data_IF_833388352285
#
_entry.id   IF_833388352285
#
_cell.length_a   1.000
_cell.length_b   1.000
_cell.length_c   1.000
_cell.angle_alpha   90.00
_cell.angle_beta   90.00
_cell.angle_gamma   90.00
#
_symmetry.space_group_name_H-M   'P 1'
#
loop_
_entity.id
_entity.type
_entity.pdbx_description
1 polymer ?
#
# COMPACT_ATOMS: atom_id res chain seq x y z
N UNK A 1 7.93 -20.18 -7.76
CA UNK A 1 8.55 -18.88 -8.36
C UNK A 1 8.80 -19.26 -9.43
N UNK A 2 10.71 -20.08 -9.54
CA UNK A 2 12.05 -19.73 -9.80
C UNK A 2 11.32 -21.11 -11.24
N UNK A 3 10.37 -22.24 -10.78
CA UNK A 3 10.53 -22.64 -12.29
C UNK A 3 9.33 -22.61 -13.28
N UNK A 4 8.20 -21.66 -13.09
CA UNK A 4 7.41 -20.69 -13.57
C UNK A 4 8.05 -19.52 -14.58
N UNK A 5 8.89 -19.00 -14.14
CA UNK A 5 10.12 -18.21 -14.75
C UNK A 5 11.24 -18.89 -15.76
N UNK A 6 11.66 -19.69 -15.32
CA UNK A 6 12.58 -21.15 -16.13
C UNK A 6 11.91 -21.51 -16.88
N UNK A 7 10.65 -21.91 -17.03
CA UNK A 7 9.70 -22.50 -18.19
C UNK A 7 8.87 -21.31 -19.03
N UNK A 8 8.69 -19.76 -18.85
CA UNK A 8 9.03 -18.80 -19.74
C UNK A 8 9.98 -18.58 -20.30
N UNK A 9 11.17 -18.36 -19.59
CA UNK A 9 12.34 -17.96 -20.37
C UNK A 9 12.69 -19.26 -21.76
N UNK A 10 12.83 -20.40 -20.97
CA UNK A 10 12.76 -21.44 -22.58
C UNK A 10 11.90 -21.39 -23.48
N UNK A 11 10.60 -21.06 -23.55
CA UNK A 11 9.48 -20.63 -24.44
C UNK A 11 9.39 -19.05 -24.98
N UNK A 12 10.50 -18.26 -24.76
CA UNK A 12 10.61 -16.55 -24.86
C UNK A 12 9.51 -15.78 -24.69
N UNK A 13 8.37 -16.48 -23.31
CA UNK A 13 7.16 -16.18 -22.70
C UNK A 13 7.34 -14.88 -21.58
N UNK A 14 7.04 -13.55 -22.04
CA UNK A 14 6.95 -12.88 -20.58
C UNK A 14 6.34 -12.92 -19.90
N UNK A 15 6.73 -13.22 -18.20
CA UNK A 15 5.73 -12.99 -17.13
C UNK A 15 5.57 -11.75 -16.98
N UNK A 16 4.05 -11.84 -16.05
CA UNK A 16 3.75 -10.29 -15.26
C UNK A 16 2.55 -11.05 -13.68
N UNK A 17 3.66 -11.14 -13.15
CA UNK A 17 3.31 -11.12 -11.55
C UNK A 17 2.76 -10.39 -10.92
N UNK A 18 1.14 -10.73 -10.59
CA UNK A 18 -0.14 -9.86 -9.62
C UNK A 18 0.10 -10.22 -8.15
N UNK A 19 -0.95 -9.89 -7.28
CA UNK A 19 -1.63 -10.40 -5.96
C UNK A 19 -2.71 -10.50 -6.66
N UNK A 20 -3.68 -9.96 -5.90
CA UNK A 20 -5.12 -10.10 -6.03
C UNK A 20 -5.69 -9.64 -7.11
N UNK A 21 -4.85 -8.32 -8.11
CA UNK A 21 -5.29 -8.02 -8.95
C UNK A 21 -6.31 -6.47 -9.02
N UNK A 22 -6.42 -6.35 -7.52
CA UNK A 22 -7.48 -5.22 -7.01
C UNK A 22 -7.07 -3.69 -7.25
N UNK A 23 -5.54 -3.62 -8.37
CA UNK A 23 -4.95 -1.84 -8.44
C UNK A 23 -4.85 -2.55 -9.87
N UNK A 24 -5.38 -2.88 -10.70
CA UNK A 24 -5.17 -3.57 -12.21
C UNK A 24 -6.01 -3.19 -13.22
N UNK A 25 -5.92 -2.08 -14.26
CA UNK A 25 -6.67 -2.37 -15.34
C UNK A 25 -6.39 -3.23 -16.61
N UNK A 26 -7.09 -4.52 -17.12
CA UNK A 26 -6.67 -5.61 -18.34
C UNK A 26 -7.07 -4.69 -19.27
N UNK A 27 -5.83 -4.79 -20.53
CA UNK A 27 -7.05 -4.50 -22.00
C UNK A 27 -7.77 -5.68 -21.93
N UNK A 28 -8.82 -5.45 -23.32
CA UNK A 28 -9.86 -6.38 -23.50
C UNK A 28 -8.84 -7.55 -24.42
N UNK A 29 -7.88 -6.97 -25.01
CA UNK A 29 -6.88 -8.12 -26.16
C UNK A 29 -6.16 -9.24 -24.85
N UNK A 30 -6.14 -8.72 -23.38
CA UNK A 30 -5.32 -9.51 -22.60
C UNK A 30 -3.99 -9.33 -22.52
N UNK A 31 -3.26 -10.12 -21.90
CA UNK A 31 -2.37 -10.54 -21.65
C UNK A 31 -1.34 -11.45 -22.76
N UNK A 32 -0.61 -11.07 -24.02
CA UNK A 32 0.17 -12.24 -23.96
C UNK A 32 1.58 -12.52 -23.62
N UNK A 33 1.10 -13.28 -22.40
CA UNK A 33 2.25 -14.30 -21.57
C UNK A 33 1.70 -14.92 -20.13
N UNK A 34 2.48 -15.65 -19.60
CA UNK A 34 2.11 -15.91 -18.34
C UNK A 34 1.75 -15.07 -17.44
N UNK A 35 0.35 -14.89 -16.74
CA UNK A 35 0.03 -14.43 -15.50
C UNK A 35 0.44 -15.31 -14.22
N UNK A 36 1.41 -14.24 -13.68
CA UNK A 36 1.75 -15.73 -12.11
C UNK A 36 0.64 -14.75 -10.46
N UNK A 37 -0.24 -15.09 -10.57
CA UNK A 37 -0.50 -14.40 -8.92
C UNK A 37 0.33 -15.61 -8.01
N UNK A 38 0.80 -14.57 -7.43
CA UNK A 38 1.33 -14.71 -5.98
C UNK A 38 -0.03 -15.06 -4.79
N UNK A 39 0.18 -16.28 -4.54
CA UNK A 39 -0.19 -16.83 -3.19
C UNK A 39 0.38 -17.61 -2.48
N UNK A 40 1.63 -16.98 -1.98
CA UNK A 40 2.75 -17.40 -1.24
C UNK A 40 2.48 -16.53 0.00
N UNK A 41 1.84 -17.58 0.96
CA UNK A 41 1.36 -17.33 2.64
C UNK A 41 2.35 -17.78 3.58
N UNK A 42 2.23 -17.28 5.01
CA UNK A 42 2.94 -17.08 5.94
C UNK A 42 2.66 -16.10 6.74
N UNK A 43 2.40 -16.47 8.10
CA UNK A 43 2.75 -14.97 9.31
C UNK A 43 3.02 -15.52 10.38
N UNK A 44 4.19 -15.49 10.33
CA UNK A 44 5.36 -15.90 11.52
C UNK A 44 6.31 -15.31 12.47
N UNK A 45 5.34 -14.99 13.57
CA UNK A 45 6.17 -14.37 14.62
C UNK A 45 7.81 -14.66 14.84
N UNK A 46 8.57 -13.71 14.19
CA UNK A 46 10.37 -14.03 14.64
C UNK A 46 10.81 -13.92 16.30
N UNK A 47 10.51 -12.41 16.36
CA UNK A 47 10.56 -11.92 17.55
C UNK A 47 9.47 -11.63 18.23
N UNK A 48 9.96 -11.33 19.66
CA UNK A 48 9.27 -9.89 20.84
C UNK A 48 10.27 -9.69 21.73
N UNK A 49 10.46 -8.85 22.05
CA UNK A 49 11.51 -7.94 22.77
C UNK A 49 10.84 -6.76 23.06
N UNK A 50 10.76 -6.29 24.16
CA UNK A 50 9.98 -4.88 24.57
C UNK A 50 8.18 -4.74 24.01
N UNK A 51 8.41 -3.85 23.85
CA UNK A 51 7.31 -3.19 23.10
C UNK A 51 7.21 -3.47 21.86
N UNK A 52 8.36 -4.29 21.11
CA UNK A 52 8.64 -4.56 19.34
C UNK A 52 8.59 -6.16 19.33
N UNK A 53 7.15 -6.65 18.06
CA UNK A 53 7.35 -7.31 17.76
C UNK A 53 7.52 -7.58 16.34
N UNK A 54 8.69 -8.74 15.65
CA UNK A 54 9.36 -8.77 14.20
C UNK A 54 8.08 -10.18 13.61
N UNK A 55 7.19 -9.59 12.39
CA UNK A 55 6.71 -10.62 12.00
C UNK A 55 6.87 -10.82 10.41
N UNK A 56 7.43 -11.76 10.37
CA UNK A 56 7.39 -12.29 8.69
C UNK A 56 6.09 -12.43 7.68
N UNK A 57 5.66 -11.97 6.80
CA UNK A 57 4.68 -11.59 6.26
C UNK A 57 4.59 -12.60 5.05
N UNK A 58 3.80 -13.91 4.59
CA UNK A 58 3.89 -13.90 2.72
C UNK A 58 3.20 -13.16 2.17
N UNK A 59 4.34 -12.45 0.68
CA UNK A 59 3.57 -11.67 -0.55
C UNK A 59 1.91 -11.88 -0.66
N UNK A 60 1.48 -13.10 -0.47
CA UNK A 60 0.27 -13.52 -1.28
C UNK A 60 -0.96 -13.17 -0.23
N UNK A 61 -0.37 -13.46 1.09
CA UNK A 61 -1.73 -12.85 2.44
C UNK A 61 -2.24 -11.73 1.85
N UNK A 62 -3.78 -11.52 2.57
CA UNK A 62 -4.68 -10.48 1.91
C UNK A 62 -4.25 -9.37 3.58
N UNK A 63 -3.55 -8.00 2.39
CA UNK A 63 -3.42 -7.35 3.20
C UNK A 63 -4.19 -7.10 5.10
N UNK A 64 -5.58 -6.66 4.28
CA UNK A 64 -6.23 -6.58 5.96
C UNK A 64 -6.69 -7.51 6.62
N UNK A 65 -6.50 -8.58 5.97
CA UNK A 65 -6.63 -10.14 6.97
C UNK A 65 -5.28 -10.03 8.14
N UNK A 66 -4.60 -9.57 7.87
CA UNK A 66 -3.20 -10.00 8.26
C UNK A 66 -3.35 -8.12 9.41
N UNK A 67 -3.72 -7.06 9.07
CA UNK A 67 -4.20 -6.18 9.76
C UNK A 67 -4.75 -6.47 10.67
N UNK A 68 -6.00 -7.17 10.60
CA UNK A 68 -7.09 -7.66 11.65
C UNK A 68 -6.06 -8.61 12.85
N UNK A 69 -5.59 -9.50 11.99
CA UNK A 69 -4.67 -10.27 13.02
C UNK A 69 -4.06 -9.56 13.69
N UNK A 70 -3.13 -8.69 13.93
CA UNK A 70 -1.92 -7.79 14.27
C UNK A 70 -2.39 -6.73 15.26
N UNK A 71 -3.59 -5.97 14.88
CA UNK A 71 -4.72 -5.62 15.68
C UNK A 71 -5.71 -6.09 16.73
N UNK A 72 -5.70 -7.31 16.47
CA UNK A 72 -6.62 -8.06 17.32
C UNK A 72 -5.11 -8.75 18.48
N UNK A 73 -3.93 -8.67 17.96
CA UNK A 73 -3.24 -9.01 18.79
C UNK A 73 -2.42 -8.13 19.72
N UNK A 74 -3.22 -7.08 20.04
CA UNK A 74 -2.51 -5.31 20.32
C UNK A 74 -1.54 -4.91 20.15
N UNK A 75 -1.31 -5.27 18.35
CA UNK A 75 0.15 -4.61 17.62
C UNK A 75 -0.88 -3.32 16.90
N UNK A 76 0.19 -2.33 16.66
CA UNK A 76 0.42 -0.96 15.94
C UNK A 76 1.46 -0.92 15.12
N UNK A 77 0.76 0.12 14.19
CA UNK A 77 1.99 0.24 13.02
C UNK A 77 1.14 0.55 11.70
N UNK A 78 0.03 -0.73 11.26
CA UNK A 78 -0.73 -0.89 10.23
C UNK A 78 -2.08 -0.66 10.09
N UNK A 79 -2.69 -0.11 11.61
CA UNK A 79 -4.15 -0.33 11.46
C UNK A 79 -4.72 0.91 10.45
N UNK A 80 -3.95 1.86 10.26
CA UNK A 80 -4.62 2.85 9.46
C UNK A 80 -4.81 2.30 7.83
N UNK A 81 -4.05 1.06 7.56
CA UNK A 81 -3.86 0.44 6.23
C UNK A 81 -5.34 -0.38 6.26
N UNK A 82 -6.11 -0.45 6.97
CA UNK A 82 -7.24 -1.47 7.08
C UNK A 82 -8.56 -1.32 5.99
N UNK A 83 -8.58 -2.08 5.54
CA UNK A 83 -9.43 -2.02 4.18
C UNK A 83 -8.80 -1.89 2.87
N UNK A 84 -7.63 -1.38 2.74
CA UNK A 84 -6.63 -1.54 1.44
C UNK A 84 -6.60 -2.89 1.12
N UNK A 85 -7.64 -3.00 0.05
CA UNK A 85 -7.98 -4.33 -0.79
C UNK A 85 -6.11 -5.00 -1.60
N UNK A 86 -6.10 -6.05 -2.01
CA UNK A 86 -4.80 -6.34 -2.29
C UNK A 86 -4.33 -7.59 -0.90
N UNK A 87 -2.76 -7.93 -1.87
CA UNK A 87 -2.19 -8.49 -0.98
C UNK A 87 -0.95 -7.78 -0.35
N UNK A 88 -0.70 -8.42 0.64
CA UNK A 88 0.90 -7.69 1.19
C UNK A 88 1.99 -7.43 0.40
N UNK A 89 2.02 -8.49 -0.91
CA UNK A 89 3.13 -8.04 -1.69
C UNK A 89 3.01 -6.61 -2.59
N UNK A 90 1.56 -6.94 -3.03
CA UNK A 90 1.51 -5.90 -3.84
C UNK A 90 1.24 -4.05 -3.11
N UNK A 91 1.32 -4.38 -1.83
CA UNK A 91 1.35 -3.19 -0.59
C UNK A 91 2.99 -2.52 -0.48
N UNK A 92 3.72 -3.74 -0.64
CA UNK A 92 5.12 -3.19 -0.67
C UNK A 92 5.28 -2.34 -1.87
N UNK A 93 4.80 -3.21 -3.32
CA UNK A 93 4.95 -2.24 -4.37
C UNK A 93 4.40 -1.01 -4.89
N UNK A 94 3.44 -1.10 -4.11
CA UNK A 94 3.30 0.56 -3.95
C UNK A 94 3.31 1.19 -2.81
N UNK A 95 4.08 1.11 -1.88
CA UNK A 95 4.47 1.52 -0.68
C UNK A 95 2.97 1.76 -0.22
N UNK A 96 2.17 0.91 -0.08
CA UNK A 96 0.49 1.31 0.42
C UNK A 96 0.42 2.57 1.89
N UNK A 97 -0.25 3.26 1.38
CA UNK A 97 -0.22 4.08 3.00
C UNK A 97 -1.85 5.13 2.58
N UNK A 98 -2.39 5.40 3.97
CA UNK A 98 -3.19 5.88 4.25
C UNK A 98 -3.49 5.92 5.44
N UNK A 99 -4.40 7.57 5.58
CA UNK A 99 -4.68 8.55 6.63
C UNK A 99 -3.08 8.82 7.63
N UNK A 100 -2.63 8.34 7.07
CA UNK A 100 -0.95 9.32 7.53
C UNK A 100 0.28 7.89 7.74
N UNK A 101 -0.12 6.97 7.34
CA UNK A 101 0.50 5.47 7.83
C UNK A 101 1.18 4.93 6.56
N UNK A 102 2.16 4.47 6.38
CA UNK A 102 2.45 3.82 5.11
C UNK A 102 3.15 2.25 5.85
N UNK A 103 3.10 1.59 4.59
CA UNK A 103 3.75 0.13 5.00
C UNK A 103 5.43 0.55 5.34
N UNK A 104 6.05 0.80 4.45
CA UNK A 104 7.56 1.42 4.56
C UNK A 104 8.09 2.05 5.99
N UNK A 105 6.66 2.60 7.16
CA UNK A 105 7.44 3.37 8.24
C UNK A 105 7.17 1.47 9.13
N UNK A 106 7.25 0.78 9.03
CA UNK A 106 7.06 -0.65 10.11
C UNK A 106 7.96 -1.48 9.26
N UNK A 107 8.79 -1.43 8.17
CA UNK A 107 8.83 -2.51 7.20
C UNK A 107 10.13 -2.79 7.84
N UNK A 108 10.96 -3.50 7.73
CA UNK A 108 12.30 -4.11 8.00
C UNK A 108 13.09 -4.40 6.90
N UNK A 109 12.55 -5.53 6.33
CA UNK A 109 13.00 -6.28 4.89
C UNK A 109 11.91 -7.06 3.99
N UNK A 110 12.56 -7.21 2.86
CA UNK A 110 11.74 -7.62 1.80
C UNK A 110 12.72 -8.90 1.45
N UNK A 111 12.08 -9.98 0.75
CA UNK A 111 12.51 -11.18 0.52
C UNK A 111 12.48 -11.25 -1.07
N UNK A 112 12.87 -11.02 -1.67
CA UNK A 112 12.30 -10.88 -3.31
C UNK A 112 13.33 -12.51 -4.21
N UNK A 113 12.22 -12.66 -5.42
CA UNK A 113 13.57 -13.66 -6.12
C UNK A 113 13.47 -13.12 -7.58
N UNK A 114 15.15 -12.52 -7.61
CA UNK A 114 15.84 -11.67 -8.79
C UNK A 114 15.43 -12.65 -10.25
N UNK A 115 14.72 -12.26 -11.10
CA UNK A 115 14.44 -12.83 -12.45
C UNK A 115 15.72 -12.95 -13.22
N UNK A 116 16.34 -11.95 -12.71
CA UNK A 116 17.97 -11.92 -13.45
C UNK A 116 18.93 -12.92 -13.25
N UNK A 117 19.25 -12.97 -11.86
CA UNK A 117 20.50 -13.95 -11.23
C UNK A 117 19.56 -15.04 -10.92
N UNK A 118 18.11 -15.13 -10.94
CA UNK A 118 17.15 -16.22 -10.34
C UNK A 118 18.09 -16.95 -9.27
N UNK A 119 17.74 -15.91 -8.52
CA UNK A 119 18.37 -15.93 -6.64
C UNK A 119 16.99 -15.58 -5.80
N UNK A 120 16.79 -15.81 -4.77
CA UNK A 120 16.39 -15.28 -3.26
C UNK A 120 17.49 -14.63 -2.93
N UNK A 121 16.81 -13.20 -2.53
CA UNK A 121 17.69 -12.13 -2.23
C UNK A 121 16.99 -11.74 -1.38
N UNK A 122 17.58 -10.88 0.18
CA UNK A 122 17.03 -10.25 0.98
C UNK A 122 17.55 -9.02 1.14
N UNK A 123 16.23 -7.83 0.94
CA UNK A 123 16.63 -6.73 0.93
C UNK A 123 16.64 -5.95 2.20
N UNK A 124 17.35 -4.45 2.14
CA UNK A 124 17.03 -4.20 3.73
C UNK A 124 16.44 -2.76 3.15
N UNK A 125 14.58 -2.56 3.85
CA UNK A 125 14.23 -1.28 3.76
C UNK A 125 14.74 -0.01 2.65
N UNK A 126 15.80 0.37 2.98
CA UNK A 126 16.85 1.54 2.60
C UNK A 126 17.08 0.92 0.73
N UNK A 127 17.19 -0.15 0.26
CA UNK A 127 17.12 -0.83 -0.86
C UNK A 127 15.67 -0.70 -1.52
N UNK A 128 14.82 -0.38 -1.05
CA UNK A 128 13.73 -0.70 -1.52
C UNK A 128 13.31 0.61 -2.17
N UNK A 129 13.85 1.87 -2.35
CA UNK A 129 13.51 2.80 -2.44
C UNK A 129 12.28 3.43 -2.26
N UNK A 130 11.37 3.01 -1.29
CA UNK A 130 10.09 3.44 -0.83
C UNK A 130 9.38 4.81 -0.78
N UNK A 131 9.20 5.25 -1.48
CA UNK A 131 8.14 6.75 -1.95
C UNK A 131 6.96 6.59 -1.80
N UNK A 132 6.19 8.09 -1.99
CA UNK A 132 4.94 8.09 -2.41
C UNK A 132 4.53 7.41 -3.28
N UNK A 133 3.66 6.66 -3.42
CA UNK A 133 2.59 5.64 -4.18
C UNK A 133 4.39 4.78 -5.34
N UNK A 134 5.56 4.92 -4.66
CA UNK A 134 6.78 4.77 -5.77
C UNK A 134 7.30 3.52 -4.61
N UNK A 135 8.02 2.69 -5.69
CA UNK A 135 9.62 2.16 -5.07
C UNK A 135 10.14 1.45 -5.87
N UNK A 136 11.10 0.79 -5.98
CA UNK A 136 12.24 0.39 -6.88
C UNK A 136 11.52 -0.56 -7.48
N UNK A 137 10.34 -1.23 -7.24
CA UNK A 137 9.88 -2.82 -7.78
C UNK A 137 9.25 -2.17 -8.53
N UNK A 138 8.54 -0.96 -8.41
CA UNK A 138 7.61 -0.44 -9.60
C UNK A 138 8.38 0.26 -10.35
N UNK A 139 9.24 1.94 -9.97
CA UNK A 139 9.57 2.82 -11.09
C UNK A 139 10.84 2.47 -11.71
N UNK A 140 12.03 1.95 -10.57
CA UNK A 140 13.22 1.82 -11.22
C UNK A 140 13.45 0.32 -11.96
N UNK A 141 12.66 -0.53 -11.53
CA UNK A 141 13.49 -2.29 -12.31
C UNK A 141 11.94 -3.09 -12.07
N UNK A 142 11.02 -2.50 -12.59
CA UNK A 142 9.74 -3.18 -13.02
C UNK A 142 9.43 -4.44 -13.60
N UNK A 143 9.36 -5.58 -13.42
CA UNK A 143 9.17 -6.84 -13.41
C UNK A 143 10.42 -7.74 -13.16
N UNK A 144 11.39 -7.10 -12.50
CA UNK A 144 12.61 -7.70 -12.52
C UNK A 144 12.58 -8.44 -10.65
N UNK A 145 12.11 -8.07 -10.01
CA UNK A 145 11.54 -8.69 -8.60
C UNK A 145 10.29 -9.51 -8.32
N UNK A 146 10.29 -10.37 -7.80
CA UNK A 146 8.79 -11.18 -7.51
C UNK A 146 8.91 -11.01 -6.05
N UNK A 147 8.00 -10.16 -5.22
CA UNK A 147 8.54 -10.01 -3.59
C UNK A 147 7.85 -12.06 -3.25
N UNK A 148 8.51 -12.58 -2.13
CA UNK A 148 8.29 -13.67 -1.88
C UNK A 148 7.18 -13.68 -0.41
N UNK A 149 8.18 -12.37 0.00
CA UNK A 149 7.46 -12.36 1.73
C UNK A 149 8.52 -10.63 1.74
N UNK A 150 8.04 -10.49 3.45
CA UNK A 150 8.76 -9.36 3.49
C UNK A 150 8.70 -9.33 5.57
N UNK A 151 9.57 -8.29 6.21
CA UNK A 151 9.55 -8.62 7.19
C UNK A 151 8.94 -7.10 8.10
N UNK A 152 8.33 -7.03 8.96
CA UNK A 152 7.83 -5.80 9.32
C UNK A 152 8.03 -5.77 11.03
N UNK A 153 8.43 -4.85 11.64
CA UNK A 153 8.03 -4.37 13.08
C UNK A 153 7.55 -3.59 13.59
N UNK A 154 6.32 -4.09 14.29
CA UNK A 154 5.03 -3.73 14.91
C UNK A 154 5.42 -3.38 16.40
N UNK A 155 4.78 -2.89 16.94
CA UNK A 155 4.69 -2.68 18.88
C UNK A 155 3.95 -2.41 19.71
N UNK A 156 3.57 -3.40 20.77
CA UNK A 156 2.80 -3.10 21.39
C UNK A 156 2.11 -2.00 22.07
N UNK A 157 0.67 -1.72 22.41
CA UNK A 157 0.35 -0.66 22.96
C UNK A 157 -0.56 0.27 22.57
N UNK A 158 -0.51 1.71 22.04
CA UNK A 158 -1.30 2.58 21.71
C UNK A 158 -0.81 2.85 20.63
N UNK A 159 -2.50 2.96 19.57
CA UNK A 159 -1.96 3.56 17.98
C UNK A 159 -1.01 5.04 18.70
N UNK A 160 -0.23 5.21 17.23
CA UNK A 160 0.34 6.42 17.19
C UNK A 160 -1.08 7.49 16.76
N UNK A 161 -0.58 8.71 17.50
CA UNK A 161 -1.44 10.18 17.07
C UNK A 161 -1.86 10.02 15.74
N UNK A 162 -2.91 9.88 15.19
CA UNK A 162 -3.25 10.55 14.07
C UNK A 162 -3.06 12.33 13.75
N UNK A 163 -2.66 13.08 13.23
CA UNK A 163 -2.83 14.31 12.40
C UNK A 163 -4.26 14.32 11.78
N UNK A 164 -4.50 13.25 10.93
CA UNK A 164 -5.75 13.38 9.86
C UNK A 164 -7.03 13.85 10.62
N UNK A 165 -7.75 14.85 9.64
CA UNK A 165 -8.75 15.35 9.79
C UNK A 165 -10.12 14.67 10.34
N UNK A 166 -9.98 13.91 9.42
CA UNK A 166 -11.47 13.27 9.07
C UNK A 166 -11.03 12.31 10.38
N UNK A 167 -9.80 11.56 10.55
CA UNK A 167 -9.90 10.31 11.30
C UNK A 167 -10.02 11.03 12.75
N UNK A 168 -9.30 12.12 13.13
CA UNK A 168 -9.38 12.69 14.14
C UNK A 168 -11.28 13.14 15.09
N UNK A 169 -11.55 13.60 13.80
CA UNK A 169 -13.17 13.92 13.95
C UNK A 169 -14.13 12.72 14.39
N UNK A 170 -13.64 11.12 14.04
CA UNK A 170 -14.23 10.24 14.20
C UNK A 170 -13.85 9.42 15.21
N UNK A 171 -12.36 9.81 16.01
CA UNK A 171 -12.23 9.41 17.01
C UNK A 171 -12.50 9.64 18.39
N UNK A 172 -12.88 11.35 18.03
CA UNK A 172 -12.78 12.63 19.26
C UNK A 172 -11.67 12.89 19.80
N UNK A 173 -11.82 13.44 20.90
CA UNK A 173 -10.99 13.97 22.02
C UNK A 173 -9.66 12.98 22.54
N UNK A 174 -9.84 11.62 22.26
CA UNK A 174 -9.40 10.25 22.76
C UNK A 174 -7.94 10.36 22.89
N UNK A 175 -7.39 10.81 24.05
CA UNK A 175 -6.23 11.21 24.72
C UNK A 175 -5.04 9.55 23.54
N UNK A 176 -5.55 8.87 24.08
CA UNK A 176 -4.80 7.38 23.73
C UNK A 176 -5.56 6.39 22.85
N UNK A 177 -5.68 6.10 22.24
CA UNK A 177 -6.35 4.94 21.02
C UNK A 177 -5.63 3.41 20.80
N UNK A 178 -6.63 2.63 21.18
CA UNK A 178 -6.00 1.17 21.09
C UNK A 178 -5.96 1.00 19.20
N UNK A 179 -4.99 0.07 18.63
CA UNK A 179 -5.19 -0.05 17.41
C UNK A 179 -6.65 -0.72 16.69
N UNK A 180 -7.30 -1.08 17.74
CA UNK A 180 -9.01 -2.18 17.42
C UNK A 180 -9.42 -0.73 17.39
N UNK A 181 -9.68 0.03 17.99
CA UNK A 181 -10.26 1.39 18.04
C UNK A 181 -9.82 2.14 16.42
N UNK A 182 -8.43 1.91 16.26
CA UNK A 182 -7.89 3.43 15.31
C UNK A 182 -8.89 2.18 13.97
N UNK A 183 -8.31 1.10 13.45
CA UNK A 183 -8.64 -0.19 12.79
C UNK A 183 -10.84 0.45 12.64
N UNK A 184 -11.50 0.12 13.68
CA UNK A 184 -12.70 0.81 13.69
C UNK A 184 -12.88 2.08 13.15
N UNK A 185 -12.44 3.06 13.38
CA UNK A 185 -12.34 4.12 12.38
C UNK A 185 -12.12 4.89 11.32
N UNK A 186 -11.36 3.77 11.00
CA UNK A 186 -10.31 3.94 9.32
C UNK A 186 -11.72 3.33 8.78
N UNK A 187 -11.94 1.80 9.18
CA UNK A 187 -13.44 0.82 8.33
C UNK A 187 -14.62 2.07 8.31
N UNK A 188 -15.15 2.50 9.26
CA UNK A 188 -16.27 3.50 9.71
C UNK A 188 -16.17 4.19 8.21
N UNK A 189 -14.72 5.13 8.21
CA UNK A 189 -14.82 6.23 7.26
C UNK A 189 -14.70 5.30 5.75
N UNK A 190 -13.67 4.65 5.54
CA UNK A 190 -13.73 4.05 4.66
C UNK A 190 -14.79 3.25 3.90
N UNK A 191 -15.96 2.60 4.49
CA UNK A 191 -17.57 2.25 3.93
C UNK A 191 -18.25 3.64 4.01
N UNK A 192 -18.20 4.58 4.57
CA UNK A 192 -19.04 5.18 4.21
C UNK A 192 -18.44 6.38 2.54
N UNK A 193 -17.34 6.30 2.06
CA UNK A 193 -16.86 6.98 1.62
C UNK A 193 -16.71 5.83 -0.04
N UNK A 194 -16.32 4.64 0.21
CA UNK A 194 -15.95 4.16 -1.24
C UNK A 194 -16.57 2.77 -1.76
N UNK A 195 -17.01 2.39 -2.50
CA UNK A 195 -18.08 1.34 -2.80
C UNK A 195 -17.04 -0.07 -2.35
N UNK A 196 -17.76 -0.68 -2.11
CA UNK A 196 -17.17 -2.14 -1.57
C UNK A 196 -17.02 -2.68 -2.98
N UNK A 197 -16.21 -3.45 -3.40
CA UNK A 197 -15.72 -4.27 -4.55
C UNK A 197 -16.11 -5.39 -4.90
N UNK A 198 -16.82 -5.91 -4.25
CA UNK A 198 -17.79 -7.09 -4.29
C UNK A 198 -18.81 -7.16 -4.72
N UNK A 199 -19.26 -5.69 -4.31
CA UNK A 199 -20.69 -5.22 -5.32
C UNK A 199 -20.62 -4.40 -6.28
N UNK A 200 -19.48 -3.67 -6.00
CA UNK A 200 -19.10 -2.81 -7.28
C UNK A 200 -18.07 -2.84 -7.60
N UNK A 201 -17.49 -3.28 -8.57
CA UNK A 201 -16.02 -4.04 -9.37
C UNK A 201 -15.50 -2.46 -9.59
N UNK A 202 -14.17 -2.36 -8.78
CA UNK A 202 -13.30 -1.04 -9.27
C UNK A 202 -12.26 -1.80 -9.06
N UNK A 203 -11.44 -0.93 -9.65
CA UNK A 203 -9.50 -0.56 -9.22
C UNK A 203 -8.93 0.19 -7.85
N UNK A 204 -9.84 0.58 -7.36
CA UNK A 204 -9.27 1.91 -6.18
C UNK A 204 -9.12 2.99 -6.49
N UNK A 205 -8.07 3.75 -6.16
CA UNK A 205 -7.92 5.59 -7.19
C UNK A 205 -6.97 4.92 -7.90
N UNK A 206 -7.32 5.07 -9.43
CA UNK A 206 -6.37 5.30 -10.48
C UNK A 206 -5.74 6.28 -10.76
N UNK A 207 -5.73 7.58 -9.72
CA UNK A 207 -4.68 8.63 -10.30
C UNK A 207 -4.33 8.67 -8.88
N UNK A 208 -2.89 8.96 -9.05
CA UNK A 208 -2.02 9.23 -7.65
C UNK A 208 -2.44 11.05 -7.35
N UNK A 209 -2.52 11.62 -6.64
CA UNK A 209 -2.65 12.61 -5.72
C UNK A 209 -1.44 13.52 -6.34
N UNK A 210 -1.14 14.66 -7.39
CA UNK A 210 -0.09 15.45 -7.76
C UNK A 210 0.47 16.36 -6.83
N UNK A 211 1.54 15.91 -6.96
CA UNK A 211 2.81 17.21 -5.94
C UNK A 211 3.16 17.99 -6.74
N UNK A 212 3.32 18.95 -6.42
CA UNK A 212 3.39 20.02 -6.58
C UNK A 212 4.52 21.38 -6.47
N UNK A 213 5.47 21.56 -6.83
CA UNK A 213 6.73 22.90 -6.25
C UNK A 213 5.84 24.47 -5.70
N UNK A 214 6.14 24.51 -4.98
CA UNK A 214 5.23 25.84 -4.34
C UNK A 214 5.05 27.11 -5.45
N UNK A 215 6.08 27.05 -6.43
CA UNK A 215 6.62 27.96 -6.91
C UNK A 215 5.34 27.77 -8.53
N UNK A 216 5.05 26.31 -8.95
CA UNK A 216 4.04 25.97 -9.77
C UNK A 216 2.64 26.06 -8.98
N UNK A 217 2.47 26.37 -7.49
CA UNK A 217 0.80 26.37 -7.39
C UNK A 217 0.36 28.02 -7.71
N UNK A 218 -0.34 27.90 -9.02
CA UNK A 218 -0.71 29.07 -9.87
C UNK A 218 -1.66 29.81 -8.76
N UNK A 219 -1.80 31.02 -9.47
CA UNK A 219 -3.62 31.69 -8.45
C UNK A 219 -4.50 31.13 -8.81
N UNK A 220 -4.84 30.46 -9.63
CA UNK A 220 -6.36 29.44 -9.93
C UNK A 220 -6.32 28.31 -9.22
N UNK A 221 -5.42 27.81 -8.60
CA UNK A 221 -5.70 26.45 -7.28
C UNK A 221 -6.01 27.23 -6.51
N UNK A 222 -5.52 28.77 -6.03
CA UNK A 222 -5.36 29.28 -4.98
C UNK A 222 -7.25 30.12 -4.63
N UNK A 223 -7.57 30.59 -5.75
CA UNK A 223 -8.21 31.37 -6.13
C UNK A 223 -9.87 30.32 -5.80
N UNK A 224 -9.43 28.98 -6.17
CA UNK A 224 -10.61 27.99 -6.23
C UNK A 224 -10.78 27.16 -4.94
N UNK A 225 -10.03 27.95 -4.14
CA UNK A 225 -9.29 27.06 -2.68
C UNK A 225 -9.52 25.53 -2.85
N UNK A 226 -8.45 25.22 -3.54
CA UNK A 226 -8.04 23.80 -3.46
C UNK A 226 -7.52 23.12 -2.77
N UNK A 227 -7.50 21.86 -2.20
CA UNK A 227 -7.41 21.40 -0.70
C UNK A 227 -5.98 21.61 -0.71
N UNK A 228 -4.84 22.31 -1.07
CA UNK A 228 -3.07 22.17 -0.97
C UNK A 228 -2.77 21.56 0.37
N UNK A 229 -2.39 20.44 0.60
CA UNK A 229 -1.67 19.73 1.42
C UNK A 229 -0.38 20.12 1.39
N UNK A 230 -0.07 21.06 2.43
CA UNK A 230 2.10 20.92 2.39
C UNK A 230 2.35 19.82 2.88
N UNK A 231 3.48 19.52 2.36
CA UNK A 231 4.46 18.65 2.54
C UNK A 231 5.54 19.13 3.73
N UNK A 232 6.00 18.27 3.89
CA UNK A 232 7.50 18.33 4.80
C UNK A 232 8.95 18.61 4.14
N UNK A 233 8.83 18.49 2.53
CA UNK A 233 9.75 18.66 1.41
C UNK A 233 9.63 20.16 1.08
N UNK A 234 8.52 21.02 1.32
CA UNK A 234 7.70 22.35 1.11
C UNK A 234 7.16 22.30 0.01
N UNK A 235 6.65 21.01 -0.25
CA UNK A 235 5.62 20.63 -2.07
C UNK A 235 4.62 20.64 -1.18
N UNK A 236 3.61 20.97 -2.81
CA UNK A 236 1.92 21.01 -1.77
C UNK A 236 1.19 19.49 -2.66
N UNK A 237 0.57 19.03 -1.95
CA UNK A 237 -0.13 18.01 -2.74
C UNK A 237 -1.50 17.77 -2.92
N UNK A 238 -2.18 18.01 -4.02
CA UNK A 238 -3.47 18.15 -4.36
C UNK A 238 -4.45 16.51 -4.29
N UNK A 239 -5.65 16.76 -3.87
CA UNK A 239 -6.37 15.52 -3.98
C UNK A 239 -6.61 15.29 -5.41
N UNK A 240 -6.62 14.36 -6.41
CA UNK A 240 -6.72 13.85 -7.59
C UNK A 240 -8.28 14.11 -7.95
N UNK A 241 -9.05 13.43 -7.09
CA UNK A 241 -10.57 13.44 -6.63
C UNK A 241 -10.93 14.71 -7.08
N UNK A 242 -10.27 15.67 -6.21
CA UNK A 242 -11.13 17.12 -6.36
C UNK A 242 -10.53 17.47 -7.68
N UNK A 243 -9.73 17.71 -8.18
CA UNK A 243 -9.13 17.90 -9.39
C UNK A 243 -10.30 17.40 -11.03
N UNK A 244 -10.65 15.78 -10.48
CA UNK A 244 -11.62 15.32 -11.11
C UNK A 244 -13.30 15.94 -11.27
N UNK A 245 -13.44 16.05 -10.08
CA UNK A 245 -14.55 16.68 -9.61
C UNK A 245 -14.81 17.98 -10.13
N UNK A 246 -13.48 19.17 -10.06
CA UNK A 246 -13.66 20.07 -10.97
C UNK A 246 -13.85 20.60 -12.15
N UNK A 247 -13.04 19.38 -12.81
CA UNK A 247 -13.04 19.18 -14.24
C UNK A 247 -14.63 19.02 -15.10
N UNK A 248 -15.45 18.63 -14.04
CA UNK A 248 -17.10 17.93 -14.92
C UNK A 248 -16.76 16.57 -14.73
N UNK A 249 -16.08 15.83 -14.24
CA UNK A 249 -16.05 14.37 -14.70
C UNK A 249 -16.41 13.36 -13.13
N UNK A 250 -17.34 14.33 -12.21
CA UNK A 250 -17.85 13.61 -11.26
C UNK A 250 -19.13 12.57 -11.42
N UNK A 251 -18.86 11.42 -11.15
CA UNK A 251 -19.82 10.27 -11.29
C UNK A 251 -19.38 9.74 -13.02
N UNK A 252 -18.95 10.08 -13.55
CA UNK A 252 -18.55 9.47 -14.85
C UNK A 252 -17.83 8.03 -15.37
#
# INVERSE_FOLDING_TARGET
VECAYAWAAERNIPVYTIGSGSNIIWSDAGYSGLVLRNKILGFHILSRHDDQVQIRLGAGEILDEVIARTTHMGLTGMECLSLIPGTCGGAIIQNSGAYGQEISQVLQSVEVFDTTSCQVEVLETSACNLGYRSSRFKDEEPGRHVILGFTVKLRTGYANKTTYPTLLATLGDRSYCSSADMRAAVISIRESKLPDPAIIPNCGSFFTNPVLLAKDVNVALRDEQAPLHLLDTGEYKIPAAWLIERSGFKDH
#
